data_IF_416639369260
#
_entry.id   IF_416639369260
#
_cell.length_a   1.000
_cell.length_b   1.000
_cell.length_c   1.000
_cell.angle_alpha   90.00
_cell.angle_beta   90.00
_cell.angle_gamma   90.00
#
_symmetry.space_group_name_H-M   'P 1'
#
loop_
_entity.id
_entity.type
_entity.pdbx_description
1 polymer ?
#
# COMPACT_ATOMS: atom_id res chain seq x y z
N UNK A 1 4.41 -6.29 7.86
CA UNK A 1 3.96 -6.23 6.65
C UNK A 1 4.95 -5.72 5.64
N UNK A 2 5.15 -6.62 4.24
CA UNK A 2 6.61 -6.32 3.93
C UNK A 2 6.75 -5.01 3.50
N UNK A 3 5.48 -3.72 3.27
CA UNK A 3 5.83 -2.74 2.98
C UNK A 3 6.03 -1.96 4.37
N UNK A 4 5.43 -2.13 5.12
CA UNK A 4 5.83 -1.30 6.18
C UNK A 4 6.81 -1.61 7.21
N UNK A 5 7.88 -2.90 6.95
CA UNK A 5 8.76 -3.24 7.39
C UNK A 5 10.24 -2.31 6.20
N UNK A 6 9.87 -2.56 5.10
CA UNK A 6 10.38 -1.13 4.07
C UNK A 6 10.40 -0.38 4.21
N UNK A 7 9.33 0.56 4.73
CA UNK A 7 9.27 1.80 5.22
C UNK A 7 9.58 2.43 6.85
N UNK A 8 10.22 1.36 7.31
CA UNK A 8 10.66 1.77 8.70
C UNK A 8 11.82 1.49 8.06
N UNK A 9 12.27 0.50 8.09
CA UNK A 9 14.19 0.47 7.18
C UNK A 9 14.61 1.77 6.33
N UNK A 10 13.48 2.03 5.40
CA UNK A 10 14.39 3.64 4.56
C UNK A 10 14.09 4.56 5.62
N UNK A 11 12.89 4.83 6.45
CA UNK A 11 12.71 5.79 7.59
C UNK A 11 14.16 5.75 8.44
N UNK A 12 14.70 4.74 8.64
CA UNK A 12 16.03 4.70 9.36
C UNK A 12 17.12 5.41 8.60
N UNK A 13 17.21 5.01 7.24
CA UNK A 13 18.22 5.03 5.98
C UNK A 13 18.51 6.48 5.38
N UNK A 14 17.69 7.38 5.94
CA UNK A 14 17.68 8.73 5.73
C UNK A 14 18.57 9.56 6.54
N UNK A 15 19.49 10.33 5.83
CA UNK A 15 20.74 10.61 6.12
C UNK A 15 20.51 11.89 7.44
N UNK A 16 21.56 12.57 8.21
CA UNK A 16 21.44 13.53 8.83
C UNK A 16 21.02 14.90 7.55
N UNK A 17 20.60 16.04 7.94
CA UNK A 17 20.20 16.79 7.43
C UNK A 17 21.28 17.90 7.47
N UNK A 18 21.75 18.11 6.25
CA UNK A 18 23.03 19.10 6.20
C UNK A 18 22.70 20.29 4.82
N UNK A 19 23.92 21.33 4.92
CA UNK A 19 23.67 22.47 3.53
C UNK A 19 24.31 21.77 2.52
N UNK A 20 23.77 21.40 1.09
CA UNK A 20 23.41 20.71 0.35
C UNK A 20 23.58 19.04 0.25
N UNK A 21 23.91 19.08 -1.20
CA UNK A 21 23.60 17.35 -1.39
C UNK A 21 22.91 16.61 -1.03
N UNK A 22 21.50 16.95 -0.62
CA UNK A 22 20.51 16.74 -0.31
C UNK A 22 19.66 15.75 -1.25
N UNK A 23 20.15 15.55 -2.59
CA UNK A 23 19.33 14.68 -3.89
C UNK A 23 18.74 13.50 -3.66
N UNK A 24 19.75 12.64 -2.59
CA UNK A 24 19.67 11.03 -2.03
C UNK A 24 18.47 11.08 -1.48
N UNK A 25 18.37 11.89 -0.14
CA UNK A 25 17.49 11.91 0.89
C UNK A 25 16.45 12.40 0.67
N UNK A 26 16.01 13.42 -0.46
CA UNK A 26 15.00 13.75 -1.29
C UNK A 26 14.61 12.36 -2.32
N UNK A 27 15.59 11.48 -2.91
CA UNK A 27 14.96 10.59 -3.90
C UNK A 27 14.36 9.43 -2.51
N UNK A 28 15.03 9.25 -1.31
CA UNK A 28 14.69 8.61 -0.22
C UNK A 28 13.27 8.69 0.18
N UNK A 29 13.12 10.15 0.23
CA UNK A 29 12.05 10.87 1.19
C UNK A 29 10.91 10.54 0.23
N UNK A 30 11.15 10.74 -1.11
CA UNK A 30 9.90 10.36 -2.35
C UNK A 30 9.10 8.62 -2.25
N UNK A 31 10.71 7.98 -2.20
CA UNK A 31 10.05 6.28 -2.08
C UNK A 31 9.45 6.48 -0.78
N UNK A 32 9.68 6.49 0.34
CA UNK A 32 9.52 6.84 1.52
C UNK A 32 7.39 7.33 1.65
N UNK A 33 7.58 7.79 0.81
CA UNK A 33 5.91 8.15 0.66
C UNK A 33 5.13 7.32 0.17
N UNK A 34 5.84 6.86 -0.78
CA UNK A 34 4.71 5.61 -2.07
C UNK A 34 4.72 4.82 -1.05
N UNK A 35 5.69 4.16 -0.19
CA UNK A 35 5.63 2.82 0.75
C UNK A 35 4.57 3.13 1.83
N UNK A 36 4.48 4.82 2.23
CA UNK A 36 3.08 5.38 3.09
C UNK A 36 1.91 4.67 2.40
N UNK A 37 2.01 5.32 1.32
CA UNK A 37 0.58 5.09 0.42
C UNK A 37 0.15 4.00 0.20
N UNK A 38 1.45 2.71 0.30
CA UNK A 38 0.61 1.45 -0.58
C UNK A 38 0.72 1.21 0.74
N UNK A 39 1.13 1.02 2.20
CA UNK A 39 0.65 0.87 3.23
C UNK A 39 -0.67 1.29 3.29
N UNK A 40 -1.44 2.39 3.55
CA UNK A 40 -2.69 3.31 3.74
C UNK A 40 -3.52 2.13 2.73
N UNK A 41 -2.95 2.02 1.32
CA UNK A 41 -4.04 1.43 0.60
C UNK A 41 -4.37 -0.04 1.20
N UNK A 42 -3.23 -1.25 1.06
CA UNK A 42 -3.63 -2.10 1.51
C UNK A 42 -3.80 -2.89 2.55
N UNK A 43 -3.93 -1.73 3.88
CA UNK A 43 -4.88 -1.42 4.99
C UNK A 43 -6.33 -0.98 5.18
N UNK A 44 -6.59 -0.51 3.55
CA UNK A 44 -7.82 -0.16 3.17
C UNK A 44 -8.16 -1.36 2.40
N UNK A 45 -7.73 -2.40 1.46
CA UNK A 45 -7.95 -3.38 1.08
C UNK A 45 -8.28 -4.69 2.55
N UNK A 46 -7.79 -4.80 3.50
CA UNK A 46 -8.12 -5.63 4.20
C UNK A 46 -8.87 -5.12 5.05
N UNK A 47 -9.35 -4.01 5.27
CA UNK A 47 -10.51 -3.54 5.77
C UNK A 47 -11.88 -3.86 5.14
N UNK A 48 -11.77 -3.32 3.88
CA UNK A 48 -12.84 -3.66 3.22
C UNK A 48 -13.19 -5.14 2.79
N UNK A 49 -12.16 -5.93 2.75
CA UNK A 49 -12.39 -7.51 2.62
C UNK A 49 -13.34 -8.04 4.09
N UNK A 50 -13.10 -7.06 5.31
CA UNK A 50 -13.51 -7.32 7.16
C UNK A 50 -14.81 -6.92 6.41
N UNK A 51 -15.36 -5.55 6.20
CA UNK A 51 -16.78 -5.05 5.51
C UNK A 51 -17.59 -5.84 5.32
N UNK A 52 -17.54 -6.80 3.98
CA UNK A 52 -18.11 -7.61 4.07
C UNK A 52 -19.14 -8.34 4.36
N UNK A 53 -18.60 -9.13 5.56
CA UNK A 53 -18.56 -9.98 6.77
C UNK A 53 -20.41 -9.07 7.44
N UNK A 54 -19.68 -7.92 7.74
CA UNK A 54 -20.37 -7.36 8.52
C UNK A 54 -21.61 -6.53 7.72
N UNK A 55 -21.69 -6.26 6.82
CA UNK A 55 -22.61 -5.72 5.74
C UNK A 55 -23.61 -6.77 5.46
N UNK A 56 -22.86 -8.26 4.97
CA UNK A 56 -23.92 -9.23 4.96
C UNK A 56 -24.68 -9.68 5.95
N UNK A 57 -24.18 -9.71 7.19
CA UNK A 57 -24.20 -10.15 8.33
C UNK A 57 -25.62 -9.57 8.64
N UNK A 58 -25.71 -7.74 8.64
CA UNK A 58 -26.67 -6.86 8.86
C UNK A 58 -28.19 -7.14 7.58
N UNK A 59 -27.65 -7.73 6.21
CA UNK A 59 -28.87 -7.94 5.48
C UNK A 59 -29.43 -9.20 5.83
N UNK A 60 -28.50 -10.27 6.40
CA UNK A 60 -29.08 -11.71 6.99
C UNK A 60 -30.23 -10.79 8.35
N UNK A 61 -29.57 -10.64 9.21
CA UNK A 61 -30.67 -10.18 10.33
C UNK A 61 -31.70 -9.21 9.97
N UNK A 62 -31.69 -8.75 8.70
CA UNK A 62 -33.29 -7.90 8.72
C UNK A 62 -33.93 -9.05 7.53
N UNK A 63 -33.42 -10.13 7.09
CA UNK A 63 -34.23 -11.08 6.43
C UNK A 63 -34.36 -11.74 7.60
N UNK A 64 -34.31 -12.30 8.44
CA UNK A 64 -34.67 -13.45 9.95
C UNK A 64 -35.69 -12.56 9.98
N UNK A 65 -35.57 -11.46 10.57
CA UNK A 65 -36.86 -10.07 10.80
C UNK A 65 -38.28 -10.13 10.34
N UNK A 66 -37.69 -9.71 8.10
CA UNK A 66 -38.50 -9.76 7.48
C UNK A 66 -38.55 -11.10 6.75
N UNK A 67 -39.09 -12.29 6.77
CA UNK A 67 -38.44 -13.36 5.58
C UNK A 67 -39.26 -13.15 4.98
N UNK A 68 -40.67 -12.52 4.42
CA UNK A 68 -41.31 -12.34 3.07
C UNK A 68 -40.74 -11.28 2.27
N UNK A 69 -39.86 -10.61 3.03
CA UNK A 69 -39.47 -9.42 2.33
C UNK A 69 -38.30 -10.15 1.14
N UNK A 70 -38.17 -10.17 -0.21
CA UNK A 70 -37.27 -11.14 -0.85
C UNK A 70 -36.38 -10.15 -1.68
N UNK A 71 -36.39 -9.10 -1.25
CA UNK A 71 -34.88 -7.61 -1.37
C UNK A 71 -33.95 -8.23 -0.45
N UNK A 72 -33.97 -8.46 0.89
CA UNK A 72 -33.46 -8.73 1.33
C UNK A 72 -31.74 -9.95 0.87
N UNK A 73 -32.53 -11.03 0.77
CA UNK A 73 -31.69 -12.34 -0.20
C UNK A 73 -31.98 -12.14 -1.60
N UNK A 74 -32.24 -10.80 -2.31
CA UNK A 74 -31.78 -10.33 -3.65
C UNK A 74 -30.18 -9.55 -3.62
N UNK A 75 -30.40 -8.36 -2.28
CA UNK A 75 -29.58 -7.46 -2.06
C UNK A 75 -28.41 -7.92 -1.10
N UNK A 76 -28.23 -9.63 -0.67
CA UNK A 76 -27.36 -10.32 -0.04
C UNK A 76 -26.47 -11.12 -1.15
N UNK A 77 -27.12 -11.49 -2.52
CA UNK A 77 -26.61 -12.28 -3.56
C UNK A 77 -26.21 -10.86 -4.17
N UNK A 78 -26.72 -9.38 -4.10
CA UNK A 78 -25.89 -8.66 -5.05
C UNK A 78 -24.70 -7.90 -4.85
N UNK A 79 -24.62 -8.14 -2.82
CA UNK A 79 -23.35 -7.59 -2.51
C UNK A 79 -22.63 -8.42 -2.54
N UNK A 80 -22.62 -9.79 -2.44
CA UNK A 80 -21.94 -10.81 -2.77
C UNK A 80 -20.85 -10.60 -4.04
N UNK A 81 -22.16 -10.63 -4.63
CA UNK A 81 -21.07 -10.47 -6.52
C UNK A 81 -20.95 -9.37 -7.01
N UNK A 82 -20.85 -8.07 -6.00
CA UNK A 82 -20.00 -6.74 -5.92
C UNK A 82 -18.72 -6.87 -5.23
N UNK A 83 -18.84 -7.67 -3.91
CA UNK A 83 -17.37 -7.98 -3.18
C UNK A 83 -16.39 -8.58 -4.13
N UNK A 84 -16.86 -9.72 -4.66
CA UNK A 84 -16.16 -10.58 -5.75
C UNK A 84 -15.26 -10.18 -6.77
N UNK A 85 -16.09 -9.07 -7.31
CA UNK A 85 -15.51 -8.23 -8.59
C UNK A 85 -14.44 -7.31 -7.95
N UNK A 86 -15.09 -6.82 -6.47
CA UNK A 86 -13.82 -5.81 -5.33
C UNK A 86 -12.54 -6.19 -5.33
N UNK A 87 -12.85 -7.91 -4.73
CA UNK A 87 -11.74 -8.48 -4.32
C UNK A 87 -10.58 -8.98 -5.85
N UNK A 88 -11.31 -8.84 -6.79
CA UNK A 88 -10.32 -9.09 -7.54
C UNK A 88 -9.65 -7.85 -8.72
N UNK A 89 -10.17 -6.89 -7.97
CA UNK A 89 -9.49 -5.47 -7.98
C UNK A 89 -8.55 -5.19 -7.27
N UNK A 90 -8.80 -5.09 -6.22
CA UNK A 90 -7.81 -5.65 -5.03
C UNK A 90 -6.33 -6.33 -5.10
N UNK A 91 -6.60 -7.11 -5.76
CA UNK A 91 -5.46 -8.44 -5.74
C UNK A 91 -4.97 -7.94 -6.89
N UNK A 92 -5.19 -7.58 -8.16
CA UNK A 92 -4.63 -6.51 -9.20
C UNK A 92 -4.30 -5.12 -8.95
N UNK A 93 -4.36 -4.88 -7.70
CA UNK A 93 -4.12 -3.47 -7.56
C UNK A 93 -2.67 -4.04 -6.44
N UNK A 94 -2.70 -5.10 -5.86
CA UNK A 94 -1.70 -5.06 -4.86
C UNK A 94 -0.51 -5.49 -5.60
N UNK A 95 -0.57 -6.33 -7.38
CA UNK A 95 0.36 -6.71 -7.54
C UNK A 95 1.05 -5.32 -8.41
N UNK A 96 0.32 -4.36 -8.80
CA UNK A 96 -0.14 -3.02 -9.66
C UNK A 96 1.46 -2.40 -8.81
N UNK A 97 1.28 -1.91 -7.34
CA UNK A 97 1.82 -1.89 -6.22
C UNK A 97 3.17 -2.30 -6.47
N UNK A 98 3.28 -3.83 -6.13
CA UNK A 98 4.38 -4.06 -5.52
C UNK A 98 5.25 -4.35 -6.98
N UNK A 99 4.53 -4.28 -8.11
CA UNK A 99 6.07 -4.50 -9.53
C UNK A 99 6.00 -2.81 -9.65
N UNK A 100 4.93 -1.57 -9.17
CA UNK A 100 5.92 -0.62 -9.74
C UNK A 100 6.64 0.34 -8.58
N UNK A 101 6.25 -0.06 -7.32
CA UNK A 101 7.60 0.13 -6.17
C UNK A 101 8.85 -0.98 -6.15
N UNK A 102 8.74 -2.30 -7.05
CA UNK A 102 9.87 -2.94 -7.24
C UNK A 102 10.94 -2.11 -8.04
N UNK A 103 10.09 -1.77 -8.92
CA UNK A 103 10.48 -0.89 -10.57
C UNK A 103 11.54 0.24 -9.95
N UNK A 104 10.75 1.31 -8.72
CA UNK A 104 11.41 2.42 -8.44
C UNK A 104 12.39 1.84 -7.42
N UNK A 105 12.42 1.18 -6.60
CA UNK A 105 13.35 0.97 -5.85
C UNK A 105 14.49 0.30 -6.93
N UNK A 106 14.11 -0.34 -7.87
CA UNK A 106 16.03 -1.10 -8.57
C UNK A 106 15.74 0.09 -8.91
N UNK A 107 15.89 1.22 -10.00
CA UNK A 107 15.91 2.01 -10.49
C UNK A 107 16.54 3.26 -9.51
N UNK A 108 16.17 3.42 -8.40
CA UNK A 108 16.97 4.11 -7.67
C UNK A 108 17.82 3.77 -6.21
N UNK A 109 18.63 2.80 -7.05
CA UNK A 109 18.71 1.77 -5.60
C UNK A 109 20.31 2.72 -5.13
N UNK A 110 21.10 2.86 -5.63
CA UNK A 110 22.06 3.31 -5.07
C UNK A 110 21.92 4.80 -4.46
N UNK A 111 21.06 5.49 -4.69
CA UNK A 111 21.09 7.11 -3.97
C UNK A 111 19.62 6.11 -2.71
N UNK A 112 18.76 4.83 -2.80
CA UNK A 112 18.71 4.36 -1.93
C UNK A 112 19.26 4.16 -0.51
N UNK A 113 20.70 3.31 -0.93
CA UNK A 113 21.59 2.66 -0.26
C UNK A 113 22.74 3.77 0.25
N UNK A 114 22.86 4.58 -0.69
CA UNK A 114 24.24 5.34 -0.62
C UNK A 114 23.50 7.03 -1.02
N UNK A 115 22.68 7.71 -0.16
CA UNK A 115 21.90 8.79 -0.34
C UNK A 115 23.22 9.95 -0.74
N UNK A 116 24.16 9.95 -0.07
CA UNK A 116 25.01 11.29 -0.38
C UNK A 116 26.06 10.97 -1.08
N UNK A 117 26.64 9.33 -1.66
CA UNK A 117 27.45 8.93 -2.61
C UNK A 117 29.00 8.72 -2.09
N UNK A 118 29.63 7.95 -2.20
CA UNK A 118 30.92 8.13 -2.18
C UNK A 118 31.52 9.58 -2.32
N UNK A 119 31.88 10.07 -0.92
CA UNK A 119 33.01 11.20 -1.97
C UNK A 119 34.21 10.41 -2.54
N UNK A 120 34.23 10.67 -3.37
CA UNK A 120 35.49 11.15 -3.97
C UNK A 120 36.60 11.67 -3.88
N UNK A 121 37.13 11.48 -2.23
CA UNK A 121 38.46 12.34 -1.74
C UNK A 121 39.49 11.26 -2.47
N UNK A 122 39.42 11.66 -3.67
CA UNK A 122 41.01 10.61 -4.90
C UNK A 122 40.94 11.45 -6.01
N UNK A 123 41.90 13.02 -5.88
CA UNK A 123 41.90 14.00 -7.10
C UNK A 123 43.06 14.90 -6.36
N UNK A 124 43.47 14.87 -5.69
CA UNK A 124 44.93 15.41 -5.29
C UNK A 124 45.86 15.34 -6.55
N UNK A 125 45.82 15.72 -7.88
CA UNK A 125 46.59 15.80 -8.51
C UNK A 125 46.40 16.91 -9.38
#
# INVERSE_FOLDING_TARGET
MIVQDLRVWLELEIPLIEDGNSFGADVQSHLLRELTEAYKRSNGFQNGARTHYLDRLKLTQDWVKYPNLMDFPAAIAASDRFDHVLLRSYFRSILTIYGGLLTKFERNWEKVVNPKGGSYRGGMY
#
